data_IF_988235972326
#
_entry.id   IF_988235972326
#
_cell.length_a   1.000
_cell.length_b   1.000
_cell.length_c   1.000
_cell.angle_alpha   90.00
_cell.angle_beta   90.00
_cell.angle_gamma   90.00
#
_symmetry.space_group_name_H-M   'P 1'
#
loop_
_entity.id
_entity.type
_entity.pdbx_description
1 polymer ?
#
# COMPACT_ATOMS: atom_id res chain seq x y z
N UNK A 1 -25.09 -17.22 -73.64
CA UNK A 1 -25.28 -16.35 -71.98
C UNK A 1 -25.19 -17.58 -71.16
N UNK A 2 -24.09 -16.90 -70.40
CA UNK A 2 -22.83 -16.97 -69.08
C UNK A 2 -23.57 -17.56 -68.12
N UNK A 3 -23.81 -18.14 -67.52
CA UNK A 3 -25.08 -19.31 -66.86
C UNK A 3 -24.01 -19.01 -65.75
N UNK A 4 -24.71 -18.01 -64.71
CA UNK A 4 -24.35 -17.50 -63.58
C UNK A 4 -24.31 -19.24 -62.37
N UNK A 5 -23.14 -19.20 -61.57
CA UNK A 5 -23.00 -20.64 -61.13
C UNK A 5 -23.60 -20.06 -59.61
N UNK A 6 -24.46 -20.81 -59.49
CA UNK A 6 -25.35 -20.51 -58.01
C UNK A 6 -24.44 -21.60 -57.23
N UNK A 7 -23.58 -21.35 -56.47
CA UNK A 7 -22.89 -21.43 -55.42
C UNK A 7 -23.54 -21.92 -54.62
N UNK A 8 -23.68 -23.44 -54.27
CA UNK A 8 -24.61 -24.04 -53.48
C UNK A 8 -24.69 -23.84 -51.88
N UNK A 9 -24.17 -23.04 -51.55
CA UNK A 9 -23.95 -22.40 -50.36
C UNK A 9 -25.41 -21.47 -49.41
N UNK A 10 -26.04 -22.33 -48.67
CA UNK A 10 -26.96 -22.59 -47.91
C UNK A 10 -26.57 -21.28 -46.67
N UNK A 11 -26.49 -20.19 -46.70
CA UNK A 11 -26.72 -19.62 -45.12
C UNK A 11 -27.21 -19.74 -44.27
N UNK A 12 -27.08 -20.24 -42.59
CA UNK A 12 -27.65 -20.78 -41.69
C UNK A 12 -27.42 -19.37 -40.96
N UNK A 13 -28.55 -18.55 -41.35
CA UNK A 13 -28.56 -17.09 -40.57
C UNK A 13 -28.95 -17.34 -39.00
N UNK A 14 -29.85 -18.41 -38.79
CA UNK A 14 -29.87 -18.66 -37.23
C UNK A 14 -28.61 -19.09 -36.38
N UNK A 15 -27.83 -20.15 -37.37
CA UNK A 15 -26.54 -20.67 -36.34
C UNK A 15 -25.58 -19.08 -35.96
N UNK A 16 -25.59 -17.90 -36.93
CA UNK A 16 -24.65 -17.10 -37.12
C UNK A 16 -25.78 -15.99 -35.66
N UNK A 17 -26.55 -15.76 -35.75
CA UNK A 17 -26.77 -15.40 -34.70
C UNK A 17 -27.10 -15.96 -33.25
N UNK A 18 -27.29 -16.99 -33.27
CA UNK A 18 -27.35 -18.03 -31.68
C UNK A 18 -25.27 -17.68 -31.21
N UNK A 19 -24.99 -17.91 -32.51
CA UNK A 19 -22.95 -17.86 -32.02
C UNK A 19 -22.85 -16.25 -31.47
N UNK A 20 -23.27 -15.32 -32.62
CA UNK A 20 -22.80 -13.72 -31.64
C UNK A 20 -24.16 -13.60 -30.51
N UNK A 21 -24.81 -14.22 -30.21
CA UNK A 21 -25.30 -14.08 -29.02
C UNK A 21 -24.58 -14.61 -27.62
N UNK A 22 -24.05 -15.69 -27.85
CA UNK A 22 -23.57 -16.39 -26.89
C UNK A 22 -21.54 -15.89 -26.73
N UNK A 23 -21.37 -14.89 -27.71
CA UNK A 23 -20.49 -13.94 -27.77
C UNK A 23 -20.19 -12.97 -26.84
N UNK A 24 -21.91 -12.47 -26.93
CA UNK A 24 -21.50 -11.56 -26.70
C UNK A 24 -22.10 -11.53 -24.85
N UNK A 25 -22.87 -12.78 -24.71
CA UNK A 25 -22.98 -12.62 -23.60
C UNK A 25 -21.90 -13.21 -22.71
N UNK A 26 -20.84 -14.45 -23.32
CA UNK A 26 -19.37 -14.76 -22.52
C UNK A 26 -18.35 -13.01 -22.67
N UNK A 27 -18.99 -12.23 -23.46
CA UNK A 27 -17.92 -10.79 -23.34
C UNK A 27 -18.66 -10.16 -22.48
N UNK A 28 -19.53 -9.90 -21.96
CA UNK A 28 -20.32 -9.22 -20.14
C UNK A 28 -20.28 -9.95 -19.86
N UNK A 29 -20.57 -10.97 -19.60
CA UNK A 29 -19.72 -12.15 -18.02
C UNK A 29 -18.58 -11.76 -18.06
N UNK A 30 -17.41 -11.71 -18.73
CA UNK A 30 -16.02 -11.28 -19.04
C UNK A 30 -15.71 -10.20 -18.43
N UNK A 31 -16.11 -9.04 -18.79
CA UNK A 31 -16.28 -7.69 -18.59
C UNK A 31 -16.47 -7.56 -17.13
N UNK A 32 -17.58 -7.88 -16.72
CA UNK A 32 -18.28 -7.67 -15.47
C UNK A 32 -17.51 -8.74 -14.26
N UNK A 33 -16.23 -10.20 -14.44
CA UNK A 33 -15.58 -10.58 -14.07
C UNK A 33 -14.41 -9.98 -13.69
N UNK A 34 -14.28 -9.16 -15.06
CA UNK A 34 -12.65 -8.32 -14.77
C UNK A 34 -13.07 -6.91 -14.15
N UNK A 35 -13.79 -6.64 -13.86
CA UNK A 35 -14.25 -5.28 -13.23
C UNK A 35 -14.36 -5.36 -12.07
N UNK A 36 -14.97 -6.59 -11.43
CA UNK A 36 -15.03 -6.92 -9.95
C UNK A 36 -13.71 -7.68 -9.23
N UNK A 37 -12.76 -7.90 -10.50
CA UNK A 37 -11.19 -8.60 -9.59
C UNK A 37 -10.17 -7.34 -9.41
N UNK A 38 -10.79 -6.84 -10.76
CA UNK A 38 -9.67 -5.15 -11.05
C UNK A 38 -10.20 -4.60 -9.67
N UNK A 39 -11.42 -4.07 -9.13
CA UNK A 39 -11.82 -3.16 -8.26
C UNK A 39 -10.91 -4.05 -6.62
N UNK A 40 -11.03 -5.82 -6.48
CA UNK A 40 -10.78 -5.93 -5.28
C UNK A 40 -9.04 -5.83 -5.04
N UNK A 41 -8.61 -5.99 -6.48
CA UNK A 41 -7.45 -5.69 -6.28
C UNK A 41 -6.39 -4.53 -5.95
N UNK A 42 -7.42 -3.58 -6.57
CA UNK A 42 -6.67 -2.18 -6.33
C UNK A 42 -7.21 -2.12 -4.55
N UNK A 43 -8.25 -2.57 -4.22
CA UNK A 43 -8.51 -2.11 -3.07
C UNK A 43 -8.01 -3.24 -1.63
N UNK A 44 -7.17 -4.24 -2.24
CA UNK A 44 -6.43 -4.31 -1.30
C UNK A 44 -4.66 -3.80 -1.76
N UNK A 45 -4.62 -3.82 -2.60
CA UNK A 45 -3.53 -2.84 -2.53
C UNK A 45 -3.42 -1.53 -1.73
N UNK A 46 -4.75 -0.59 -1.91
CA UNK A 46 -4.30 0.29 -0.84
C UNK A 46 -4.86 -0.16 0.48
N UNK A 47 -5.38 -1.11 1.11
CA UNK A 47 -5.10 -1.51 2.70
C UNK A 47 -3.85 -1.77 2.79
N UNK A 48 -2.81 -2.49 1.88
CA UNK A 48 -2.01 -2.91 2.17
C UNK A 48 -1.06 -1.69 2.61
N UNK A 49 -1.27 -0.86 1.28
CA UNK A 49 0.19 0.62 1.63
C UNK A 49 -0.80 1.63 2.65
N UNK A 50 -1.89 1.23 3.26
CA UNK A 50 -2.46 2.04 4.42
C UNK A 50 -1.63 1.93 5.80
N UNK A 51 -1.63 -0.04 5.99
CA UNK A 51 -0.85 -0.58 6.73
C UNK A 51 0.82 -0.31 7.11
N UNK A 52 1.29 -0.02 5.35
CA UNK A 52 2.71 -0.10 5.80
C UNK A 52 2.93 1.88 5.69
N UNK A 53 1.83 2.96 5.35
CA UNK A 53 2.28 4.24 5.66
C UNK A 53 2.02 4.34 7.49
N UNK A 54 0.97 3.43 7.93
CA UNK A 54 1.05 3.20 9.40
C UNK A 54 2.28 2.87 10.51
N UNK A 55 2.90 2.10 9.74
CA UNK A 55 3.99 1.36 10.49
C UNK A 55 5.14 2.07 10.11
N UNK A 56 5.57 2.82 8.90
CA UNK A 56 6.45 4.02 8.89
C UNK A 56 6.24 5.47 9.24
N UNK A 57 4.95 5.79 9.69
CA UNK A 57 4.66 6.79 10.73
C UNK A 57 4.72 6.54 11.95
N UNK A 58 4.95 5.24 12.53
CA UNK A 58 5.10 5.20 13.75
C UNK A 58 6.34 4.50 14.16
N UNK A 59 6.81 4.19 13.09
CA UNK A 59 8.62 4.08 13.00
C UNK A 59 9.65 5.04 14.01
N UNK A 60 9.49 6.53 13.63
CA UNK A 60 10.39 6.80 14.48
C UNK A 60 10.43 6.78 16.11
N UNK A 61 8.84 6.59 16.18
CA UNK A 61 8.26 6.96 18.26
C UNK A 61 9.22 5.11 18.60
N UNK A 62 8.36 4.01 17.54
CA UNK A 62 9.16 2.77 18.40
C UNK A 62 10.47 2.82 18.62
N UNK A 63 11.17 3.15 17.51
CA UNK A 63 12.65 3.10 17.63
C UNK A 63 13.06 4.26 19.08
N UNK A 64 12.39 5.31 19.07
CA UNK A 64 12.72 5.95 20.51
C UNK A 64 12.56 5.36 21.55
N UNK A 65 11.51 4.60 21.53
CA UNK A 65 10.96 4.53 22.46
C UNK A 65 11.65 3.17 23.31
N UNK A 66 11.79 1.95 22.11
CA UNK A 66 12.49 0.82 22.51
C UNK A 66 14.13 1.01 22.73
N UNK A 67 14.35 1.79 21.98
CA UNK A 67 15.88 1.87 21.74
C UNK A 67 16.65 3.27 22.43
N UNK A 68 16.61 4.78 22.21
CA UNK A 68 16.91 5.92 22.63
C UNK A 68 16.54 6.07 24.48
N UNK A 69 15.03 5.96 24.36
CA UNK A 69 14.56 6.07 26.16
C UNK A 69 15.25 5.55 27.07
N UNK A 70 15.87 3.93 26.61
CA UNK A 70 16.40 3.20 27.75
C UNK A 70 17.74 4.10 27.90
N UNK A 71 18.68 4.08 26.35
CA UNK A 71 19.78 4.91 26.30
C UNK A 71 20.04 6.11 27.01
N UNK A 72 19.09 7.19 26.98
CA UNK A 72 18.76 8.69 27.50
C UNK A 72 18.99 7.94 29.64
N UNK A 73 18.07 7.14 29.60
CA UNK A 73 17.90 6.66 31.21
C UNK A 73 19.08 5.89 31.82
N UNK A 74 19.74 5.36 30.55
CA UNK A 74 21.18 4.56 31.70
C UNK A 74 21.82 5.90 31.66
N UNK A 75 22.21 6.69 30.89
CA UNK A 75 23.38 8.18 30.99
C UNK A 75 22.70 9.06 31.95
N UNK A 76 21.52 8.77 32.74
CA UNK A 76 20.89 9.74 33.63
C UNK A 76 21.98 9.14 34.81
N UNK A 77 22.56 10.27 35.71
CA UNK A 77 23.62 10.35 36.47
C UNK A 77 25.13 10.35 36.20
N UNK A 78 25.62 9.61 34.41
CA UNK A 78 26.60 9.69 34.15
C UNK A 78 27.20 10.52 32.96
N UNK A 79 26.23 11.76 32.97
CA UNK A 79 26.38 12.38 31.40
C UNK A 79 27.26 13.75 32.53
N UNK A 80 28.46 14.32 32.42
CA UNK A 80 28.29 15.85 32.65
C UNK A 80 27.48 16.86 32.06
N UNK A 81 26.93 17.87 32.01
CA UNK A 81 26.22 18.94 31.47
C UNK A 81 26.68 18.97 29.90
N UNK A 82 27.76 19.37 29.35
CA UNK A 82 28.00 19.38 28.24
C UNK A 82 28.01 18.29 26.87
N UNK A 83 28.28 16.88 27.79
CA UNK A 83 28.25 15.73 26.92
C UNK A 83 26.49 15.79 27.09
N UNK A 84 25.88 15.52 28.02
CA UNK A 84 24.64 15.57 27.82
C UNK A 84 23.52 16.84 27.05
N UNK A 85 24.41 18.00 26.98
CA UNK A 85 23.71 18.91 26.04
C UNK A 85 24.13 18.20 24.47
N UNK A 86 24.83 17.90 23.85
CA UNK A 86 25.21 17.00 22.86
C UNK A 86 24.27 16.11 22.55
N UNK A 87 23.97 15.21 23.63
CA UNK A 87 23.18 14.26 23.34
C UNK A 87 21.83 14.54 22.89
N UNK A 88 21.39 15.31 23.84
CA UNK A 88 20.42 15.64 23.91
C UNK A 88 19.81 16.63 22.22
N UNK A 89 21.06 17.39 21.86
CA UNK A 89 20.71 17.82 20.58
C UNK A 89 20.23 17.09 19.22
N UNK A 90 21.40 15.66 19.08
CA UNK A 90 20.96 14.72 18.34
C UNK A 90 19.89 14.13 18.52
N UNK A 91 19.15 13.96 19.67
CA UNK A 91 17.54 13.45 19.63
C UNK A 91 16.56 14.03 19.87
N UNK A 92 16.94 15.81 19.60
CA UNK A 92 15.97 16.30 19.12
C UNK A 92 15.99 16.98 17.36
N UNK A 93 17.11 16.48 17.60
CA UNK A 93 17.33 16.73 15.98
C UNK A 93 16.41 15.47 14.98
N UNK A 94 16.77 14.05 15.38
CA UNK A 94 16.58 12.74 14.69
C UNK A 94 14.94 12.57 15.47
N UNK A 95 14.24 13.13 16.45
CA UNK A 95 12.97 12.58 16.71
C UNK A 95 12.33 13.91 17.00
N UNK A 96 11.86 14.93 15.90
CA UNK A 96 11.07 16.03 16.18
C UNK A 96 9.89 16.14 17.25
N UNK A 97 9.52 14.58 17.17
CA UNK A 97 8.09 14.65 18.05
C UNK A 97 8.55 15.11 19.96
N UNK A 98 9.73 15.13 20.06
CA UNK A 98 10.20 15.48 21.42
C UNK A 98 10.74 16.42 21.43
N UNK A 99 10.28 16.83 22.24
CA UNK A 99 10.47 18.79 22.62
C UNK A 99 11.51 18.94 23.90
N UNK A 100 11.55 18.40 25.10
CA UNK A 100 12.31 18.63 26.17
C UNK A 100 12.66 17.31 26.44
N UNK A 101 13.85 17.62 26.71
CA UNK A 101 14.47 16.13 27.87
C UNK A 101 15.22 17.17 28.85
N UNK A 102 14.59 16.37 30.40
CA UNK A 102 14.90 16.70 31.78
C UNK A 102 15.87 15.83 32.58
N UNK A 103 17.05 15.83 32.46
CA UNK A 103 17.48 15.21 33.61
C UNK A 103 17.34 15.69 35.10
N UNK A 104 16.89 14.59 36.18
CA UNK A 104 17.03 15.40 37.68
C UNK A 104 17.66 14.51 38.34
N UNK A 105 18.62 15.85 38.95
CA UNK A 105 19.68 15.74 39.97
C UNK A 105 19.39 14.51 41.10
N UNK A 106 19.81 13.62 41.39
CA UNK A 106 19.80 12.63 42.48
C UNK A 106 20.60 13.41 43.57
N UNK A 107 20.79 14.71 44.65
CA UNK A 107 21.04 14.48 45.58
C UNK A 107 21.16 12.93 46.67
#
# INVERSE_FOLDING_TARGET
MVSEKDSGYRKNFSLIVTFIGLISAIFILSLFLAYNFSKKNIENDFVSAKANVLEESIKPYNDFFLNKLPEVSFYNGYLDSATASKFIDTILIQYPFVTKVIFYDTE
#
